data_IF_628507587807
#
_entry.id   IF_628507587807
#
_cell.length_a   1.000
_cell.length_b   1.000
_cell.length_c   1.000
_cell.angle_alpha   90.00
_cell.angle_beta   90.00
_cell.angle_gamma   90.00
#
_symmetry.space_group_name_H-M   'P 1'
#
loop_
_entity.id
_entity.type
_entity.pdbx_description
1 polymer ?
#
# COMPACT_ATOMS: atom_id res chain seq x y z
N UNK A 1 20.44 -10.62 7.18
CA UNK A 1 18.81 -10.68 7.21
C UNK A 1 18.39 -12.22 5.93
N UNK A 2 17.41 -12.77 6.25
CA UNK A 2 17.16 -13.73 5.40
C UNK A 2 16.16 -12.91 4.88
N UNK A 3 16.79 -12.85 2.97
CA UNK A 3 15.15 -12.14 2.34
C UNK A 3 14.36 -13.22 1.28
N UNK A 4 13.09 -13.35 1.78
CA UNK A 4 12.10 -13.75 0.95
C UNK A 4 11.99 -13.11 -0.59
N UNK A 5 11.62 -13.94 -1.48
CA UNK A 5 11.06 -13.52 -2.71
C UNK A 5 10.03 -14.20 -3.08
N UNK A 6 9.10 -13.45 -3.68
CA UNK A 6 7.46 -14.06 -4.00
C UNK A 6 7.69 -13.82 -5.32
N UNK A 7 7.21 -14.31 -6.04
CA UNK A 7 7.17 -14.74 -7.66
C UNK A 7 5.76 -14.24 -7.67
N UNK A 8 5.99 -13.11 -8.60
CA UNK A 8 4.25 -11.86 -9.02
C UNK A 8 4.51 -12.18 -10.99
N UNK A 9 3.48 -12.24 -10.88
CA UNK A 9 3.24 -12.66 -13.21
C UNK A 9 3.82 -11.14 -13.75
N UNK A 10 3.66 -10.12 -12.92
CA UNK A 10 3.62 -9.12 -13.51
C UNK A 10 5.34 -8.19 -13.26
N UNK A 11 5.66 -8.33 -12.23
CA UNK A 11 6.80 -7.94 -11.46
C UNK A 11 8.15 -8.71 -11.18
N UNK A 12 8.07 -10.05 -11.76
CA UNK A 12 8.58 -11.18 -11.50
C UNK A 12 8.93 -11.61 -10.34
N UNK A 13 9.63 -10.51 -9.24
CA UNK A 13 9.85 -11.21 -7.61
C UNK A 13 10.06 -10.28 -7.46
N UNK A 14 8.89 -10.04 -6.15
CA UNK A 14 8.72 -9.15 -5.24
C UNK A 14 9.51 -9.55 -3.75
N UNK A 15 10.56 -8.86 -3.67
CA UNK A 15 11.36 -8.97 -2.35
C UNK A 15 10.83 -8.41 -1.01
N UNK A 16 11.33 -9.03 -0.17
CA UNK A 16 10.26 -8.81 1.57
C UNK A 16 11.55 -9.22 2.44
N UNK A 17 11.85 -7.47 3.14
CA UNK A 17 12.04 -8.48 4.39
C UNK A 17 11.63 -9.32 5.12
N UNK A 18 12.53 -9.90 6.38
CA UNK A 18 11.81 -10.85 7.15
C UNK A 18 10.50 -10.44 8.27
N UNK A 19 10.71 -8.94 8.85
CA UNK A 19 9.39 -8.39 9.11
C UNK A 19 8.51 -8.26 8.66
N UNK A 20 8.30 -7.85 7.42
CA UNK A 20 7.13 -7.33 6.54
C UNK A 20 6.80 -8.36 5.83
N UNK A 21 7.20 -9.40 6.18
CA UNK A 21 6.44 -11.08 6.26
C UNK A 21 5.65 -11.55 7.10
N UNK A 22 5.59 -10.49 8.51
CA UNK A 22 4.91 -10.38 9.35
C UNK A 22 3.73 -9.80 9.62
N UNK A 23 3.82 -8.64 8.60
CA UNK A 23 2.21 -8.32 7.60
C UNK A 23 2.12 -8.81 6.68
N UNK A 24 2.18 -9.80 6.14
CA UNK A 24 2.17 -11.09 5.18
C UNK A 24 0.84 -11.95 5.99
N UNK A 25 1.33 -12.55 7.02
CA UNK A 25 0.88 -13.19 7.56
C UNK A 25 0.08 -13.27 8.55
N UNK A 26 -0.49 -12.09 9.17
CA UNK A 26 -1.64 -11.35 9.69
C UNK A 26 -3.09 -12.00 9.06
N UNK A 27 -4.01 -11.74 9.91
CA UNK A 27 -5.52 -11.75 8.78
C UNK A 27 -5.94 -11.09 8.57
N UNK A 28 -5.87 -9.70 8.93
CA UNK A 28 -5.77 -8.96 8.24
C UNK A 28 -5.73 -8.52 6.88
N UNK A 29 -4.33 -9.15 6.34
CA UNK A 29 -3.78 -8.71 5.24
C UNK A 29 -4.24 -11.00 4.23
N UNK A 30 -3.72 -11.50 4.95
CA UNK A 30 -4.52 -12.96 4.58
C UNK A 30 -5.88 -12.66 4.41
N UNK A 31 -6.36 -12.25 4.54
CA UNK A 31 -8.16 -11.87 4.24
C UNK A 31 -8.66 -11.28 2.23
N UNK A 32 -7.03 -10.81 2.52
CA UNK A 32 -7.10 -10.11 0.79
C UNK A 32 -7.09 -11.28 0.12
N UNK A 33 -6.65 -12.46 0.00
CA UNK A 33 -6.37 -13.29 -0.49
C UNK A 33 -8.06 -14.03 -1.30
N UNK A 34 -8.87 -13.16 -0.78
CA UNK A 34 -10.48 -14.37 -0.38
C UNK A 34 -11.12 -12.91 -1.53
N UNK A 35 -10.74 -11.83 -1.78
CA UNK A 35 -11.23 -10.53 -2.01
C UNK A 35 -10.62 -10.46 -3.52
N UNK A 36 -11.69 -10.43 -5.03
CA UNK A 36 -11.67 -10.18 -6.07
C UNK A 36 -11.40 -8.58 -6.16
N UNK A 37 -10.28 -8.19 -6.68
CA UNK A 37 -9.51 -6.98 -7.47
C UNK A 37 -11.08 -6.46 -8.19
N UNK A 38 -11.29 -7.58 -9.30
CA UNK A 38 -13.41 -6.60 -10.39
C UNK A 38 -13.80 -7.21 -9.87
N UNK A 39 -13.95 -7.98 -8.09
CA UNK A 39 -15.16 -8.63 -7.66
C UNK A 39 -16.03 -9.27 -8.24
N UNK A 40 -17.29 -9.02 -9.04
CA UNK A 40 -17.78 -10.51 -10.12
C UNK A 40 -17.72 -10.17 -11.36
N UNK A 41 -16.21 -9.53 -12.00
CA UNK A 41 -15.82 -9.71 -13.39
C UNK A 41 -15.49 -10.81 -14.20
N UNK A 42 -15.12 -11.71 -12.86
CA UNK A 42 -14.77 -12.97 -13.16
C UNK A 42 -16.07 -14.10 -13.89
N UNK A 43 -17.29 -13.24 -13.70
CA UNK A 43 -18.74 -14.33 -13.91
C UNK A 43 -18.86 -13.88 -15.72
N UNK A 44 -18.18 -12.56 -15.93
CA UNK A 44 -17.82 -11.92 -17.35
C UNK A 44 -16.43 -12.71 -18.20
N UNK A 45 -15.47 -12.40 -17.42
CA UNK A 45 -14.45 -12.92 -18.04
C UNK A 45 -13.56 -13.87 -17.27
N UNK A 46 -13.52 -15.41 -17.41
CA UNK A 46 -13.36 -16.10 -16.52
C UNK A 46 -11.61 -16.32 -15.55
N UNK A 47 -10.77 -15.37 -16.29
CA UNK A 47 -9.67 -15.28 -16.02
C UNK A 47 -9.35 -14.43 -14.93
N UNK A 48 -10.25 -13.20 -14.77
CA UNK A 48 -10.17 -11.73 -14.28
C UNK A 48 -10.78 -12.57 -12.49
N UNK A 49 -9.78 -13.65 -11.81
CA UNK A 49 -9.53 -14.34 -10.87
C UNK A 49 -8.79 -13.38 -10.13
N UNK A 50 -7.64 -12.71 -10.46
CA UNK A 50 -6.74 -11.94 -9.51
C UNK A 50 -7.51 -11.19 -8.35
N UNK A 51 -6.76 -11.45 -7.10
CA UNK A 51 -7.50 -10.67 -6.06
C UNK A 51 -6.20 -9.68 -5.55
N UNK A 52 -6.83 -8.66 -4.46
CA UNK A 52 -5.99 -7.99 -3.48
C UNK A 52 -4.68 -7.94 -3.12
N UNK A 53 -4.76 -9.55 -2.63
CA UNK A 53 -3.14 -9.89 -1.98
C UNK A 53 -2.45 -9.64 -3.01
N UNK A 54 -2.14 -10.08 -4.22
CA UNK A 54 -1.45 -9.88 -5.49
C UNK A 54 -0.96 -8.74 -5.93
N UNK A 55 -2.32 -8.03 -6.00
CA UNK A 55 -1.89 -6.56 -6.29
C UNK A 55 -1.72 -5.69 -5.32
N UNK A 56 -1.68 -5.67 -3.86
CA UNK A 56 -0.95 -5.06 -2.52
C UNK A 56 0.62 -4.91 -3.07
N UNK A 57 0.66 -6.54 -2.85
CA UNK A 57 2.44 -6.82 -3.25
C UNK A 57 3.23 -6.15 -4.40
N UNK A 58 2.27 -5.78 -5.52
CA UNK A 58 2.56 -5.39 -6.52
C UNK A 58 3.08 -3.77 -6.21
N UNK A 59 2.11 -3.48 -5.79
CA UNK A 59 1.97 -1.45 -5.29
C UNK A 59 3.03 -1.20 -4.37
N UNK A 60 3.19 -2.11 -3.28
CA UNK A 60 4.35 -2.44 -2.40
C UNK A 60 5.67 -2.16 -3.17
N UNK A 61 5.88 -3.22 -4.23
CA UNK A 61 6.83 -3.10 -4.89
C UNK A 61 7.32 -2.30 -5.95
N UNK A 62 6.78 -1.48 -6.54
CA UNK A 62 6.86 0.03 -7.46
C UNK A 62 6.89 0.58 -6.76
N UNK A 63 6.54 1.04 -5.24
CA UNK A 63 6.32 1.85 -4.34
C UNK A 63 8.03 2.34 -3.83
N UNK A 64 8.51 0.61 -3.92
CA UNK A 64 9.42 1.03 -3.23
C UNK A 64 10.70 1.41 -4.58
N UNK A 65 10.64 0.84 -5.96
CA UNK A 65 10.98 0.90 -6.97
C UNK A 65 11.17 2.76 -7.32
N UNK A 66 10.14 3.34 -6.88
CA UNK A 66 9.69 4.44 -7.32
C UNK A 66 10.66 5.40 -5.97
N UNK A 67 10.34 4.97 -4.74
CA UNK A 67 11.44 5.51 -4.04
C UNK A 67 12.89 5.50 -3.95
N UNK A 68 13.34 4.67 -4.29
CA UNK A 68 15.01 4.06 -4.72
C UNK A 68 15.26 5.38 -5.76
N UNK A 69 14.18 5.34 -6.76
CA UNK A 69 14.84 6.45 -7.44
C UNK A 69 14.81 7.58 -7.32
N UNK A 70 13.61 8.34 -6.64
CA UNK A 70 13.34 9.89 -6.02
C UNK A 70 14.39 10.13 -4.62
N UNK A 71 15.14 9.10 -4.33
CA UNK A 71 16.18 9.59 -3.08
C UNK A 71 17.34 9.10 -3.57
N UNK A 72 17.76 8.84 -4.99
CA UNK A 72 19.20 8.60 -5.45
C UNK A 72 19.83 10.34 -5.33
N UNK A 73 20.90 10.22 -4.88
CA UNK A 73 21.70 11.71 -4.68
C UNK A 73 21.81 11.83 -5.76
N UNK A 74 22.00 11.11 -7.10
CA UNK A 74 22.06 11.02 -9.11
C UNK A 74 20.94 11.92 -8.88
N UNK A 75 19.39 11.47 -8.63
CA UNK A 75 18.59 11.82 -9.44
C UNK A 75 17.80 13.03 -8.42
N UNK A 76 18.40 13.62 -7.51
CA UNK A 76 17.79 14.95 -6.40
C UNK A 76 18.10 15.99 -7.71
N UNK A 77 17.23 16.64 -7.64
CA UNK A 77 17.73 18.20 -8.22
C UNK A 77 17.35 19.13 -7.37
N UNK A 78 18.56 20.37 -7.23
CA UNK A 78 18.60 21.07 -6.32
C UNK A 78 17.39 21.82 -5.40
N UNK A 79 16.65 22.29 -6.25
CA UNK A 79 15.70 22.49 -6.05
C UNK A 79 14.87 22.16 -5.28
N UNK A 80 14.59 20.32 -5.08
CA UNK A 80 13.81 19.53 -4.29
C UNK A 80 14.45 18.77 -3.05
N UNK A 81 16.10 19.37 -3.12
CA UNK A 81 17.27 19.09 -2.14
C UNK A 81 16.57 18.85 -0.74
N UNK A 82 16.23 20.37 -0.37
CA UNK A 82 15.42 20.43 1.06
C UNK A 82 14.34 19.64 1.50
N UNK A 83 13.43 19.51 0.35
CA UNK A 83 12.21 18.26 1.20
C UNK A 83 13.18 17.28 1.72
N UNK A 84 14.32 16.69 0.41
CA UNK A 84 14.14 15.16 0.83
C UNK A 84 15.07 15.34 2.87
N UNK A 85 14.00 14.04 2.89
CA UNK A 85 15.15 13.61 4.36
C UNK A 85 16.77 13.34 4.37
N UNK A 86 17.06 13.54 6.05
CA UNK A 86 18.52 13.05 6.01
C UNK A 86 18.57 11.71 5.84
N UNK A 87 19.44 10.68 5.66
CA UNK A 87 19.58 9.38 5.27
C UNK A 87 19.56 8.73 6.12
N UNK A 88 19.21 8.60 7.12
CA UNK A 88 19.06 7.89 8.46
C UNK A 88 17.10 8.13 8.41
N UNK A 89 16.34 9.21 8.46
CA UNK A 89 15.03 8.89 8.13
C UNK A 89 14.54 8.39 6.53
N UNK A 90 15.34 8.35 6.05
CA UNK A 90 15.06 7.72 4.52
C UNK A 90 14.94 6.43 4.59
N UNK A 91 15.93 5.74 5.60
CA UNK A 91 15.51 3.89 5.81
C UNK A 91 13.99 3.76 6.17
N UNK A 92 14.01 4.87 6.94
CA UNK A 92 12.14 4.78 8.12
C UNK A 92 11.52 5.06 7.02
N UNK A 93 11.30 6.04 6.02
CA UNK A 93 10.29 6.39 5.53
C UNK A 93 9.95 5.33 4.39
N UNK A 94 10.89 4.77 3.90
CA UNK A 94 10.92 3.54 2.63
C UNK A 94 10.41 2.85 3.73
N UNK A 95 10.79 2.38 4.65
CA UNK A 95 9.76 1.09 5.42
C UNK A 95 8.42 1.11 5.70
N UNK A 96 7.70 2.54 6.28
CA UNK A 96 6.95 3.47 5.83
C UNK A 96 5.95 3.37 4.76
N UNK A 97 6.54 3.64 4.17
CA UNK A 97 6.07 3.62 2.56
C UNK A 97 5.68 2.48 2.02
N UNK A 98 6.31 1.37 1.85
CA UNK A 98 6.47 -0.02 1.90
C UNK A 98 4.79 -0.69 2.66
N UNK A 99 5.33 -0.01 3.86
CA UNK A 99 3.75 -0.74 4.65
C UNK A 99 2.72 -0.05 4.34
N UNK A 100 3.03 0.96 3.86
CA UNK A 100 1.54 1.50 3.34
C UNK A 100 0.64 1.42 2.25
N UNK A 101 1.92 1.25 1.13
CA UNK A 101 1.48 0.61 0.01
C UNK A 101 1.07 -0.80 0.48
N UNK A 102 1.84 -1.87 1.00
CA UNK A 102 1.52 -3.16 1.07
C UNK A 102 -0.10 -3.11 1.90
N UNK A 103 -0.67 -1.77 2.73
CA UNK A 103 -1.34 -2.06 3.37
C UNK A 103 -2.68 -0.96 2.48
N UNK A 104 -2.40 -0.41 1.99
CA UNK A 104 -3.56 0.53 1.47
C UNK A 104 -5.12 -0.11 0.85
N UNK A 105 -4.79 -1.37 0.37
CA UNK A 105 -6.37 -1.90 0.13
C UNK A 105 -6.97 -2.81 1.30
N UNK A 106 -6.35 -3.00 2.71
CA UNK A 106 -6.61 -3.58 3.67
C UNK A 106 -8.41 -3.78 3.70
N UNK A 107 -8.90 -2.50 3.97
CA UNK A 107 -10.33 -2.07 3.84
C UNK A 107 -11.39 -2.53 3.17
N UNK A 108 -10.73 -2.85 1.54
CA UNK A 108 -11.93 -3.26 0.93
C UNK A 108 -12.87 -4.60 1.43
N UNK A 109 -14.38 -4.89 0.81
CA UNK A 109 -14.78 -5.66 1.05
C UNK A 109 -14.94 -6.03 0.12
N UNK A 110 -15.94 -7.62 -0.12
CA UNK A 110 -16.28 -8.20 -1.21
C UNK A 110 -17.07 -7.86 -1.77
N UNK A 111 -17.26 -7.54 -3.31
CA UNK A 111 -18.16 -6.97 -4.20
C UNK A 111 -17.70 -5.31 -4.15
N UNK A 112 -16.43 -5.12 -3.67
CA UNK A 112 -15.89 -3.54 -3.61
C UNK A 112 -16.89 -2.52 -3.04
N UNK A 113 -17.02 -1.46 -3.89
CA UNK A 113 -18.12 -0.17 -3.19
C UNK A 113 -19.69 -0.65 -3.63
N UNK A 114 -19.97 -1.97 -4.13
CA UNK A 114 -21.62 -2.43 -4.25
C UNK A 114 -21.41 -2.64 -2.71
N UNK A 115 -21.07 -3.63 -2.15
CA UNK A 115 -21.03 -3.87 -0.32
C UNK A 115 -20.72 -2.85 0.64
N UNK A 116 -19.93 -2.02 0.12
CA UNK A 116 -19.88 -1.21 1.26
C UNK A 116 -20.90 -0.11 1.88
N UNK A 117 -21.71 0.41 0.75
CA UNK A 117 -22.96 1.18 0.96
C UNK A 117 -24.14 0.06 2.49
N UNK A 118 -24.27 -0.76 1.94
CA UNK A 118 -25.27 -1.80 2.09
C UNK A 118 -24.48 -2.71 3.31
N UNK A 119 -23.17 -2.99 3.56
CA UNK A 119 -22.71 -3.83 4.82
C UNK A 119 -22.17 -3.19 5.70
N UNK A 120 -21.91 -1.43 5.47
CA UNK A 120 -21.01 -0.89 6.28
C UNK A 120 -21.83 -0.52 7.30
N UNK A 121 -21.32 0.08 8.37
CA UNK A 121 -22.10 1.22 9.30
C UNK A 121 -22.23 2.41 8.40
N UNK A 122 -23.58 3.34 8.44
CA UNK A 122 -23.30 5.05 8.33
C UNK A 122 -22.33 5.83 8.37
N UNK A 123 -21.45 6.00 6.79
CA UNK A 123 -20.21 6.82 7.34
C UNK A 123 -19.24 6.08 7.19
N UNK A 124 -19.15 4.82 6.87
CA UNK A 124 -17.89 3.76 6.97
C UNK A 124 -17.63 3.98 5.37
N UNK A 125 -16.56 3.90 5.13
CA UNK A 125 -15.77 3.21 3.61
C UNK A 125 -14.71 2.39 3.98
N UNK A 126 -14.15 2.03 3.20
CA UNK A 126 -12.81 1.36 2.86
C UNK A 126 -11.75 1.50 3.42
N UNK A 127 -11.65 3.40 3.14
CA UNK A 127 -10.18 3.78 3.91
C UNK A 127 -10.67 3.88 5.36
N UNK A 128 -12.00 4.30 5.96
CA UNK A 128 -11.79 4.22 7.57
C UNK A 128 -11.44 3.06 7.50
N UNK A 129 -11.93 1.20 7.40
CA UNK A 129 -11.50 0.36 7.55
C UNK A 129 -10.18 0.27 7.34
N UNK A 130 -9.66 0.95 6.36
CA UNK A 130 -8.26 0.48 6.41
C UNK A 130 -7.16 1.28 7.47
N UNK A 131 -7.75 2.38 7.76
CA UNK A 131 -7.02 3.00 8.87
C UNK A 131 -7.21 2.27 10.49
N UNK A 132 -8.54 1.48 10.60
CA UNK A 132 -8.92 0.70 11.64
C UNK A 132 -8.01 -0.29 11.92
N UNK A 133 -7.99 -1.07 10.82
CA UNK A 133 -7.16 -2.69 10.52
C UNK A 133 -6.14 -1.86 10.54
N UNK A 134 -4.96 -1.00 10.22
CA UNK A 134 -3.65 -0.49 10.58
C UNK A 134 -3.47 -0.38 11.99
N UNK A 135 -4.59 0.30 12.59
CA UNK A 135 -4.55 0.81 14.40
C UNK A 135 -4.87 -0.46 15.44
N UNK A 136 -5.33 -1.78 14.06
CA UNK A 136 -5.75 -2.79 15.49
C UNK A 136 -4.79 -3.72 16.25
N UNK A 137 -4.75 -3.99 16.97
CA UNK A 137 -3.89 -4.73 18.51
C UNK A 137 -3.43 -5.99 17.53
N UNK A 138 -4.05 -6.34 16.33
CA UNK A 138 -3.23 -7.06 15.98
C UNK A 138 -1.81 -7.03 15.07
N UNK A 139 -1.97 -5.41 14.14
CA UNK A 139 -1.13 -4.99 13.46
C UNK A 139 -0.16 -4.37 14.53
N UNK A 140 -0.15 -3.82 15.41
CA UNK A 140 0.10 -3.15 16.23
C UNK A 140 2.02 -3.19 16.85
N UNK A 141 1.55 -4.78 17.05
CA UNK A 141 2.63 -5.75 17.32
C UNK A 141 3.77 -5.44 16.46
N UNK A 142 3.25 -5.69 14.95
CA UNK A 142 4.04 -5.68 13.70
C UNK A 142 4.87 -3.89 13.68
N UNK A 143 4.23 -3.27 14.00
CA UNK A 143 4.57 -1.29 13.55
C UNK A 143 5.84 -2.10 14.40
N UNK A 144 5.23 -1.98 15.86
CA UNK A 144 6.37 -2.29 17.17
C UNK A 144 7.60 -2.71 16.65
N UNK A 145 7.94 -3.80 15.84
CA UNK A 145 8.72 -5.06 15.36
C UNK A 145 10.05 -4.41 14.61
N UNK A 146 9.24 -3.48 13.33
CA UNK A 146 9.67 -2.84 12.38
C UNK A 146 9.83 -1.49 12.47
N UNK A 147 9.78 -1.02 13.62
CA UNK A 147 10.48 0.45 14.41
C UNK A 147 9.59 1.14 13.35
N UNK A 148 7.96 1.36 12.80
CA UNK A 148 7.26 2.16 12.05
C UNK A 148 6.03 2.41 13.05
N UNK A 149 5.65 3.89 12.45
CA UNK A 149 4.62 4.31 13.83
C UNK A 149 3.20 4.14 12.49
N UNK A 150 2.93 3.48 13.30
CA UNK A 150 1.22 2.71 12.94
C UNK A 150 0.38 4.46 12.02
N UNK A 151 0.43 5.59 12.35
CA UNK A 151 -0.03 6.69 12.10
C UNK A 151 0.43 7.12 10.78
N UNK A 152 2.18 6.77 10.52
CA UNK A 152 2.23 7.77 9.19
C UNK A 152 1.67 6.44 8.18
N UNK A 153 1.87 5.07 8.71
CA UNK A 153 1.15 3.54 7.52
C UNK A 153 0.00 4.48 7.31
N UNK A 154 -0.61 4.79 8.13
CA UNK A 154 -2.11 4.64 8.27
C UNK A 154 -2.20 6.05 7.37
N UNK A 155 -1.53 7.11 7.66
CA UNK A 155 -1.66 8.41 6.69
C UNK A 155 -1.40 8.39 5.24
N UNK A 156 -0.05 7.33 5.00
CA UNK A 156 0.28 6.98 3.77
C UNK A 156 -0.52 6.45 2.92
N UNK A 157 -0.95 5.60 3.47
CA UNK A 157 -2.14 4.41 2.93
C UNK A 157 -3.43 4.88 1.98
N UNK A 158 -3.99 5.83 3.12
CA UNK A 158 -5.38 6.73 2.75
C UNK A 158 -5.14 7.53 2.05
N UNK A 159 -4.25 8.45 2.20
CA UNK A 159 -3.56 9.79 1.42
C UNK A 159 -5.00 10.85 2.58
N UNK A 160 -4.28 12.49 1.70
CA UNK A 160 -5.22 13.08 2.40
C UNK A 160 -6.28 13.42 2.30
N UNK A 161 -6.38 13.51 1.14
CA UNK A 161 -8.16 13.33 0.85
C UNK A 161 -9.02 12.72 1.97
N UNK A 162 -8.58 11.16 1.95
CA UNK A 162 -9.60 10.27 3.67
C UNK A 162 -8.81 10.66 5.22
N UNK A 163 -7.61 11.21 4.92
CA UNK A 163 -6.84 11.61 6.54
C UNK A 163 -6.80 13.20 6.75
N UNK A 164 -7.99 13.33 7.15
CA UNK A 164 -8.72 14.89 7.18
C UNK A 164 -8.42 15.65 8.39
N UNK A 165 -7.87 14.91 9.78
CA UNK A 165 -7.37 15.49 10.94
C UNK A 165 -5.80 15.83 10.96
N UNK A 166 -4.83 15.51 10.17
CA UNK A 166 -3.70 15.70 9.69
C UNK A 166 -2.93 16.81 9.18
N UNK A 167 -2.08 17.35 8.91
CA UNK A 167 -1.37 18.05 7.54
C UNK A 167 -0.77 17.52 7.17
N UNK A 168 -0.23 16.96 6.18
CA UNK A 168 0.66 16.63 5.12
C UNK A 168 1.88 17.75 5.03
N UNK A 169 3.13 17.31 5.71
CA UNK A 169 4.29 18.38 5.20
C UNK A 169 4.70 17.31 3.34
N UNK A 170 5.89 18.36 2.79
CA UNK A 170 5.63 18.16 1.05
C UNK A 170 6.57 17.19 1.51
N UNK A 171 7.05 16.04 2.10
CA UNK A 171 7.75 15.04 2.25
C UNK A 171 6.16 13.86 2.23
N UNK A 172 6.16 13.96 3.37
CA UNK A 172 4.56 13.30 3.27
C UNK A 172 3.73 12.80 1.99
N UNK A 173 3.41 14.45 1.04
CA UNK A 173 2.31 14.59 0.05
C UNK A 173 3.24 13.64 -0.69
N UNK A 174 4.69 13.82 -0.85
CA UNK A 174 5.57 13.09 -2.29
C UNK A 174 5.13 11.69 -1.59
N UNK A 175 5.25 11.30 -0.57
CA UNK A 175 5.09 9.46 -0.58
C UNK A 175 3.43 9.41 -0.30
N UNK A 176 2.92 10.05 -0.08
CA UNK A 176 1.26 9.73 -0.34
C UNK A 176 1.04 9.81 -1.95
N UNK A 177 1.47 10.48 -2.96
CA UNK A 177 1.13 11.04 -4.00
C UNK A 177 1.82 9.47 -4.84
N UNK A 178 3.07 8.72 -4.16
CA UNK A 178 3.70 7.22 -4.91
C UNK A 178 2.66 6.60 -5.06
N UNK A 179 1.64 6.78 -3.25
CA UNK A 179 0.72 5.39 -3.66
C UNK A 179 -0.69 5.50 -4.25
N UNK A 180 -1.86 6.33 -4.07
CA UNK A 180 -2.84 6.94 -4.27
C UNK A 180 -2.80 8.24 -4.94
N UNK A 181 -1.52 8.81 -5.64
CA UNK A 181 -1.57 9.73 -6.30
C UNK A 181 -2.17 9.78 -7.72
N UNK A 182 -2.37 11.00 -8.44
CA UNK A 182 -3.67 10.77 -9.40
C UNK A 182 -2.52 10.39 -10.97
N UNK A 183 -1.13 11.23 -10.43
CA UNK A 183 -0.48 11.16 -11.78
C UNK A 183 0.89 10.25 -11.57
N UNK A 184 1.54 9.75 -10.43
CA UNK A 184 2.36 9.02 -10.08
C UNK A 184 1.67 7.67 -9.19
N UNK A 185 0.32 7.71 -9.11
CA UNK A 185 0.08 6.28 -8.30
C UNK A 185 0.21 5.26 -8.78
N UNK A 186 1.06 4.48 -7.98
CA UNK A 186 1.66 3.09 -8.27
C UNK A 186 0.67 1.83 -7.96
N UNK A 187 -0.52 2.25 -7.09
CA UNK A 187 -1.73 1.59 -7.19
C UNK A 187 -2.18 1.32 -8.80
N UNK A 188 -2.38 2.35 -9.60
CA UNK A 188 -2.52 2.79 -10.54
C UNK A 188 -1.95 1.92 -11.50
N UNK A 189 -1.02 1.94 -11.86
CA UNK A 189 0.26 1.09 -12.31
C UNK A 189 -0.06 -0.55 -12.27
N UNK A 190 -0.25 -0.61 -11.15
CA UNK A 190 -0.37 -2.23 -10.64
C UNK A 190 -1.48 -2.38 -12.07
N UNK A 191 -2.81 -1.89 -11.25
CA UNK A 191 -3.91 -2.26 -11.59
C UNK A 191 -3.87 -2.90 -13.38
N UNK A 192 -3.77 -1.52 -13.91
CA UNK A 192 -3.49 -1.67 -14.91
C UNK A 192 -3.04 -1.77 -15.53
N UNK A 193 -2.09 -3.04 -15.39
CA UNK A 193 -1.20 -3.43 -15.75
C UNK A 193 -1.73 -5.21 -15.39
N UNK A 194 -2.24 -5.33 -14.14
CA UNK A 194 -2.58 -6.53 -13.82
C UNK A 194 -3.73 -6.88 -14.29
N UNK A 195 -4.76 -6.03 -14.25
CA UNK A 195 -6.56 -6.33 -15.04
C UNK A 195 -6.09 -6.60 -16.48
N UNK A 196 -4.93 -6.18 -17.07
CA UNK A 196 -5.20 -5.94 -18.51
C UNK A 196 -4.58 -7.63 -19.30
N UNK A 197 -3.84 -8.53 -18.19
CA UNK A 197 -3.42 -9.55 -18.19
C UNK A 197 -4.19 -10.69 -17.92
N UNK A 198 -6.01 -10.50 -17.41
CA UNK A 198 -6.31 -10.96 -17.19
C UNK A 198 -7.44 -11.42 -18.24
#
# INVERSE_FOLDING_TARGET
MSNQEIRDPIHNFIRLETEEMRVLDCGPFQRLRHIHQLALTYLLYPSATHRRFEHSLGVMELASRVYDVITDPDNIHESVRSIIPRKFDLEYWRRALRMAALCHDLGHLPFSHAAERDLLPAGWDHERLTLELIRSGEMEPIWTAMKVNSEDVAKLAVGPKHYKDSRFDDWEAILSEIIVGDAFGVDRMDYLLRDSIT
#
